data_IF_840300055547
#
_entry.id   IF_840300055547
#
_cell.length_a   1.000
_cell.length_b   1.000
_cell.length_c   1.000
_cell.angle_alpha   90.00
_cell.angle_beta   90.00
_cell.angle_gamma   90.00
#
_symmetry.space_group_name_H-M   'P 1'
#
loop_
_entity.id
_entity.type
_entity.pdbx_description
1 polymer ?
#
# COMPACT_ATOMS: atom_id res chain seq x y z
N UNK A 1 -2.07 -3.37 39.44
CA UNK A 1 -2.11 -3.46 38.10
C UNK A 1 -1.88 -2.70 37.03
N UNK A 2 -1.08 -1.99 36.54
CA UNK A 2 -0.47 -1.19 36.17
C UNK A 2 -0.90 -1.49 34.54
N UNK A 3 -1.78 -0.67 33.89
CA UNK A 3 -2.35 -0.79 32.19
C UNK A 3 -0.71 -0.75 31.44
N UNK A 4 -0.56 -1.28 30.64
CA UNK A 4 0.86 -0.90 29.86
C UNK A 4 0.13 -0.14 29.20
N UNK A 5 1.20 1.07 29.26
CA UNK A 5 1.18 2.22 28.62
C UNK A 5 1.34 2.26 26.99
N UNK A 6 0.62 2.36 26.18
CA UNK A 6 0.69 2.22 24.62
C UNK A 6 1.91 2.91 24.28
N UNK A 7 2.93 2.03 23.44
CA UNK A 7 3.95 2.43 22.80
C UNK A 7 3.85 4.19 22.18
N UNK A 8 5.15 4.68 23.02
CA UNK A 8 5.14 6.06 22.83
C UNK A 8 5.59 6.67 21.18
N UNK A 9 4.94 6.19 20.74
CA UNK A 9 5.22 6.74 18.83
C UNK A 9 7.05 7.45 18.92
N UNK A 10 8.60 7.53 19.02
CA UNK A 10 8.98 8.47 19.14
C UNK A 10 9.49 8.42 17.75
N UNK A 11 8.38 9.36 16.96
CA UNK A 11 8.51 10.20 15.89
C UNK A 11 9.61 10.67 15.83
N UNK A 12 11.46 10.17 15.48
CA UNK A 12 12.35 10.93 15.40
C UNK A 12 12.54 11.66 14.54
N UNK A 13 12.27 13.13 14.44
CA UNK A 13 12.40 14.35 13.88
C UNK A 13 13.60 14.67 13.71
N UNK A 14 14.05 14.83 12.35
CA UNK A 14 15.21 15.64 12.01
C UNK A 14 14.87 17.04 11.53
N UNK A 15 15.80 18.06 11.88
CA UNK A 15 15.77 19.05 11.18
C UNK A 15 17.48 18.72 9.70
N UNK A 16 16.89 19.01 8.91
CA UNK A 16 17.55 18.64 7.60
C UNK A 16 17.19 20.04 6.77
N UNK A 17 18.70 21.38 6.20
CA UNK A 17 18.10 22.31 5.46
C UNK A 17 16.90 23.00 5.87
N UNK A 18 16.78 23.11 7.05
CA UNK A 18 15.36 23.82 7.73
C UNK A 18 14.59 23.37 7.50
N UNK A 19 14.05 22.33 6.89
CA UNK A 19 12.88 20.97 7.49
C UNK A 19 13.16 20.18 8.43
N UNK A 20 11.76 20.21 8.51
CA UNK A 20 11.75 19.25 9.72
C UNK A 20 11.14 18.09 9.01
N UNK A 21 11.38 16.74 9.31
CA UNK A 21 11.63 15.83 8.53
C UNK A 21 11.46 14.07 9.57
N UNK A 22 10.13 13.19 9.31
CA UNK A 22 10.69 12.07 10.07
C UNK A 22 11.29 11.43 9.44
N UNK A 23 12.15 10.50 10.09
CA UNK A 23 13.62 9.90 10.30
C UNK A 23 13.33 8.72 9.23
N UNK A 24 12.12 8.17 9.51
CA UNK A 24 11.29 7.17 9.51
C UNK A 24 10.82 7.07 8.40
N UNK A 25 9.95 7.93 7.77
CA UNK A 25 9.29 8.32 6.68
C UNK A 25 9.58 9.02 5.69
N UNK A 26 11.04 10.19 6.03
CA UNK A 26 10.77 11.43 4.88
C UNK A 26 10.21 12.24 4.65
N UNK A 27 8.86 12.14 5.57
CA UNK A 27 7.56 12.69 5.68
C UNK A 27 7.99 14.69 6.46
N UNK A 28 7.79 15.60 5.77
CA UNK A 28 7.99 16.74 5.56
C UNK A 28 7.01 17.29 7.11
N UNK A 29 7.25 17.40 8.14
CA UNK A 29 6.27 18.30 8.77
C UNK A 29 5.88 19.38 9.08
N UNK A 30 7.16 20.13 8.70
CA UNK A 30 7.69 21.44 9.22
C UNK A 30 8.49 22.10 8.41
N UNK A 31 8.86 23.67 8.86
CA UNK A 31 10.07 24.30 8.76
C UNK A 31 10.40 24.51 10.12
N UNK A 32 11.76 24.29 10.44
CA UNK A 32 12.17 25.08 11.71
C UNK A 32 12.18 26.39 11.74
N UNK A 33 11.73 26.67 13.74
CA UNK A 33 11.16 27.38 13.70
C UNK A 33 11.78 29.10 13.68
N UNK A 34 12.98 28.58 12.42
CA UNK A 34 13.36 29.98 11.77
C UNK A 34 12.92 31.16 11.06
N UNK A 35 12.04 32.00 11.49
CA UNK A 35 11.26 32.97 11.23
C UNK A 35 11.96 33.65 9.54
N UNK A 36 11.72 32.59 8.49
CA UNK A 36 12.36 32.98 7.22
C UNK A 36 11.01 33.93 6.53
N UNK A 37 11.45 35.27 5.93
CA UNK A 37 10.22 36.32 5.49
C UNK A 37 9.98 35.77 4.04
N UNK A 38 10.10 34.56 3.83
CA UNK A 38 9.98 33.89 2.43
C UNK A 38 9.11 32.40 3.14
N UNK A 39 8.46 32.46 4.44
CA UNK A 39 7.73 31.09 4.86
C UNK A 39 6.15 31.52 4.28
N UNK A 40 6.25 30.16 2.87
CA UNK A 40 4.97 30.40 2.35
C UNK A 40 4.21 29.75 3.05
N UNK A 41 3.47 30.16 2.69
CA UNK A 41 1.51 29.40 3.75
C UNK A 41 2.30 27.69 3.50
N UNK A 42 2.11 27.13 4.52
CA UNK A 42 2.41 25.73 4.28
C UNK A 42 0.93 25.04 3.40
N UNK A 43 1.04 24.66 2.50
CA UNK A 43 0.17 23.99 1.50
C UNK A 43 -0.01 22.84 2.41
N UNK A 44 -1.76 22.32 1.86
CA UNK A 44 -2.18 21.41 2.37
C UNK A 44 -1.50 20.30 2.01
N UNK A 45 -1.01 19.24 2.95
CA UNK A 45 -0.77 17.87 2.82
C UNK A 45 -1.64 17.05 2.03
N UNK A 46 -1.66 16.59 1.25
CA UNK A 46 -2.43 15.19 0.72
C UNK A 46 -1.69 13.91 1.49
N UNK A 47 -3.00 13.33 2.59
CA UNK A 47 -2.92 11.93 2.91
C UNK A 47 -2.52 11.34 1.66
N UNK A 48 -1.60 9.95 2.00
CA UNK A 48 -1.46 9.43 0.95
C UNK A 48 -2.58 8.22 0.39
N UNK A 49 -3.25 8.17 1.52
CA UNK A 49 -5.07 7.27 1.59
C UNK A 49 -6.25 8.10 0.68
N UNK A 50 -5.66 9.08 0.72
CA UNK A 50 -6.62 10.33 0.49
C UNK A 50 -6.45 10.56 -1.23
N UNK A 51 -5.17 10.41 -1.57
CA UNK A 51 -4.95 10.36 -3.31
C UNK A 51 -5.82 9.43 -4.01
N UNK A 52 -6.28 10.79 -5.33
CA UNK A 52 -7.17 9.99 -6.44
C UNK A 52 -7.01 10.13 -7.48
N UNK A 53 -5.84 10.93 -7.72
CA UNK A 53 -4.81 10.92 -8.98
C UNK A 53 -3.56 11.00 -8.69
N UNK A 54 -3.24 10.96 -9.55
CA UNK A 54 -1.15 10.62 -9.87
C UNK A 54 -0.59 11.96 -9.70
N UNK A 55 -2.08 13.28 -9.81
CA UNK A 55 -1.21 14.51 -9.56
C UNK A 55 -0.94 14.76 -7.81
N UNK A 56 -2.02 14.39 -7.06
CA UNK A 56 -2.26 13.82 -6.05
C UNK A 56 -1.26 13.44 -5.24
N UNK A 57 -0.82 12.55 -5.91
CA UNK A 57 0.33 11.49 -5.45
C UNK A 57 1.73 11.98 -5.65
N UNK A 58 1.56 12.90 -6.74
CA UNK A 58 3.30 13.95 -7.12
C UNK A 58 2.98 15.04 -6.49
N UNK A 59 2.46 15.64 -5.64
CA UNK A 59 2.00 16.71 -4.51
C UNK A 59 2.57 15.81 -3.34
N UNK A 60 1.57 14.76 -2.85
CA UNK A 60 2.58 14.16 -1.70
C UNK A 60 3.52 13.78 -1.97
N UNK A 61 3.84 13.04 -3.18
CA UNK A 61 5.98 13.04 -2.82
C UNK A 61 6.46 14.14 -2.84
N UNK A 62 6.23 15.29 -3.29
CA UNK A 62 6.88 16.89 -2.67
C UNK A 62 7.13 16.98 -1.36
N UNK A 63 6.31 16.49 -0.56
CA UNK A 63 6.77 16.37 1.05
C UNK A 63 7.11 15.55 1.36
N UNK A 64 7.72 14.51 0.68
CA UNK A 64 8.87 13.04 1.44
C UNK A 64 10.42 13.12 0.35
N UNK A 65 11.26 13.70 1.69
CA UNK A 65 12.70 13.80 1.14
C UNK A 65 12.69 12.05 0.83
N UNK A 66 12.61 11.65 -0.43
CA UNK A 66 12.83 10.09 -0.98
C UNK A 66 14.68 10.12 -0.84
N UNK A 67 15.55 10.90 0.03
CA UNK A 67 16.40 11.04 -0.01
C UNK A 67 17.22 9.94 0.98
N UNK A 68 16.15 10.18 2.33
CA UNK A 68 16.21 9.40 3.07
C UNK A 68 15.84 8.21 3.46
N UNK A 69 14.78 7.55 2.56
CA UNK A 69 14.36 6.58 2.23
C UNK A 69 15.34 6.00 2.23
N UNK A 70 14.99 4.24 2.90
CA UNK A 70 15.79 2.99 2.99
C UNK A 70 16.20 2.70 1.28
N UNK A 71 17.19 2.16 1.11
CA UNK A 71 17.82 1.54 -0.31
C UNK A 71 16.39 0.50 -0.76
N UNK A 72 15.81 0.76 -2.15
CA UNK A 72 15.21 0.46 -2.60
C UNK A 72 15.73 -0.74 -3.35
N UNK A 73 15.84 -1.85 -3.00
CA UNK A 73 16.74 -3.36 -3.20
C UNK A 73 15.83 -4.28 -3.47
N UNK A 74 16.20 -4.87 -4.76
CA UNK A 74 15.22 -6.45 -4.95
C UNK A 74 15.93 -7.59 -4.05
N UNK A 75 16.64 -7.37 -3.46
CA UNK A 75 16.80 -8.26 -2.50
C UNK A 75 15.83 -8.76 -1.41
N UNK A 76 15.56 -7.58 -0.78
CA UNK A 76 14.29 -7.82 0.00
C UNK A 76 12.96 -8.47 -0.74
N UNK A 77 12.62 -8.19 -1.96
CA UNK A 77 11.92 -9.28 -2.77
C UNK A 77 11.98 -10.90 -3.09
N UNK A 78 13.72 -10.72 -3.45
CA UNK A 78 14.27 -12.25 -3.13
C UNK A 78 14.10 -12.70 -2.26
N UNK A 79 14.56 -12.60 -1.12
CA UNK A 79 14.30 -13.01 0.18
C UNK A 79 13.05 -13.75 0.73
N UNK A 80 12.15 -12.62 0.11
CA UNK A 80 11.14 -13.41 0.96
C UNK A 80 10.39 -14.55 -0.44
N UNK A 81 10.96 -14.20 -1.83
CA UNK A 81 10.81 -15.45 -2.56
C UNK A 81 11.50 -16.59 -1.77
N UNK A 82 12.66 -16.50 -1.66
CA UNK A 82 13.50 -17.24 -1.06
C UNK A 82 12.38 -18.55 0.28
N UNK A 83 12.65 -17.45 1.18
CA UNK A 83 11.57 -18.01 2.64
C UNK A 83 10.25 -18.55 1.85
N UNK A 84 9.64 -18.33 1.10
CA UNK A 84 8.43 -18.86 0.64
C UNK A 84 8.64 -20.45 -0.13
N UNK A 85 9.88 -20.48 -0.99
CA UNK A 85 10.34 -21.73 -1.51
C UNK A 85 10.89 -23.07 -0.30
N UNK A 86 11.30 -22.23 0.47
CA UNK A 86 12.02 -22.43 1.86
C UNK A 86 11.18 -23.35 2.72
N UNK A 87 9.10 -22.40 2.95
CA UNK A 87 8.53 -22.83 3.76
C UNK A 87 7.43 -23.67 2.90
N UNK A 88 7.54 -24.10 1.66
CA UNK A 88 7.22 -24.65 0.93
C UNK A 88 7.53 -26.49 1.07
N UNK A 89 8.80 -26.07 0.75
CA UNK A 89 9.70 -27.51 0.98
C UNK A 89 9.64 -28.23 2.10
N UNK A 90 9.23 -27.38 3.91
CA UNK A 90 9.73 -28.19 4.79
C UNK A 90 8.11 -28.31 5.53
N UNK A 91 7.06 -27.09 5.39
CA UNK A 91 5.90 -27.77 5.73
C UNK A 91 5.06 -28.09 4.46
N UNK A 92 5.09 -28.29 3.04
CA UNK A 92 4.20 -28.87 2.20
C UNK A 92 3.10 -28.03 2.10
N UNK A 93 2.96 -26.47 2.58
CA UNK A 93 2.18 -25.40 2.14
C UNK A 93 1.94 -24.91 0.91
N UNK A 94 1.64 -25.12 0.06
CA UNK A 94 1.72 -24.15 -1.59
C UNK A 94 1.99 -22.97 -1.17
N UNK A 95 2.83 -22.02 -0.62
CA UNK A 95 2.96 -20.63 -0.48
C UNK A 95 4.02 -20.69 -1.89
N UNK A 96 4.36 -21.07 -2.80
CA UNK A 96 5.32 -20.38 -3.87
C UNK A 96 5.14 -19.56 -4.68
N UNK A 97 6.11 -18.00 -4.80
CA UNK A 97 5.85 -17.44 -5.78
C UNK A 97 6.20 -17.95 -7.23
N UNK A 98 5.09 -18.08 -8.33
CA UNK A 98 5.66 -18.77 -9.01
C UNK A 98 6.32 -17.95 -10.20
N UNK A 99 7.16 -18.19 -11.00
CA UNK A 99 8.38 -17.18 -12.35
C UNK A 99 7.76 -16.54 -12.89
N UNK A 100 6.19 -16.10 -13.34
CA UNK A 100 5.75 -15.36 -14.24
C UNK A 100 5.29 -14.34 -13.00
N UNK A 101 4.79 -14.55 -11.47
CA UNK A 101 4.78 -13.44 -10.93
C UNK A 101 5.61 -12.76 -10.33
N UNK A 102 6.60 -13.54 -9.94
CA UNK A 102 8.08 -13.28 -9.60
C UNK A 102 8.10 -11.87 -10.59
N UNK A 103 8.79 -12.88 -11.77
CA UNK A 103 8.98 -11.47 -13.30
C UNK A 103 7.91 -10.35 -13.00
N UNK A 104 6.82 -10.37 -12.60
CA UNK A 104 5.84 -9.28 -13.01
C UNK A 104 5.87 -8.43 -11.78
N UNK A 105 6.59 -8.89 -10.49
CA UNK A 105 6.66 -8.15 -8.81
C UNK A 105 7.86 -7.20 -9.28
N UNK A 106 9.08 -8.32 -9.98
CA UNK A 106 10.14 -7.60 -9.73
C UNK A 106 10.17 -6.03 -11.12
N UNK A 107 9.10 -6.38 -11.86
CA UNK A 107 9.26 -4.69 -12.45
C UNK A 107 7.64 -4.30 -11.51
N UNK A 108 7.59 -4.54 -11.01
CA UNK A 108 6.37 -3.84 -10.32
C UNK A 108 7.68 -3.30 -9.17
N UNK A 109 8.57 -3.78 -8.81
CA UNK A 109 8.97 -3.56 -7.83
C UNK A 109 9.97 -2.05 -8.40
N UNK A 110 10.67 -1.90 -9.33
CA UNK A 110 11.51 -0.68 -10.46
C UNK A 110 10.39 0.37 -10.78
N UNK A 111 9.16 0.56 -10.10
CA UNK A 111 8.28 1.67 -10.44
C UNK A 111 7.12 2.04 -8.90
N UNK A 112 7.55 1.32 -7.45
CA UNK A 112 7.49 2.02 -6.47
C UNK A 112 8.68 3.06 -6.45
N UNK A 113 7.76 4.19 -5.98
CA UNK A 113 8.13 5.15 -5.44
C UNK A 113 8.80 5.84 -4.16
N UNK A 114 7.52 4.93 -3.75
CA UNK A 114 6.80 5.76 -2.00
C UNK A 114 6.49 4.15 -1.19
N UNK A 115 6.71 3.94 -0.28
CA UNK A 115 5.87 2.81 0.54
C UNK A 115 5.71 1.26 -0.59
N UNK A 116 4.37 1.18 -0.79
CA UNK A 116 4.23 0.01 -1.53
C UNK A 116 3.22 0.37 -2.45
N UNK A 117 2.85 1.64 -3.06
CA UNK A 117 2.01 2.28 -3.59
C UNK A 117 2.88 2.69 -5.07
N UNK A 118 2.18 2.49 -5.99
CA UNK A 118 2.36 2.97 -7.37
C UNK A 118 0.92 3.81 -7.98
N UNK A 119 0.83 4.76 -8.60
CA UNK A 119 0.32 6.27 -9.02
C UNK A 119 1.04 6.62 -10.48
N UNK A 120 0.02 5.79 -11.30
CA UNK A 120 -0.12 6.40 -13.35
C UNK A 120 -1.36 6.17 -13.65
N UNK A 121 -1.43 6.21 -15.18
CA UNK A 121 -2.02 6.21 -16.02
C UNK A 121 -2.15 4.24 -16.82
N UNK A 122 -3.11 3.90 -16.94
CA UNK A 122 -3.03 2.54 -17.47
C UNK A 122 -2.58 2.33 -18.47
N UNK A 123 -2.39 3.79 -19.49
CA UNK A 123 -1.21 3.52 -20.78
C UNK A 123 -0.06 3.09 -20.16
N UNK A 124 0.45 4.02 -19.57
CA UNK A 124 1.73 4.27 -18.81
C UNK A 124 2.31 2.55 -18.22
N UNK A 125 1.71 2.43 -17.38
CA UNK A 125 2.14 0.85 -16.69
C UNK A 125 1.62 -0.21 -17.40
N UNK A 126 1.02 0.29 -18.77
CA UNK A 126 0.72 -1.08 -19.83
C UNK A 126 2.01 -1.28 -21.09
N UNK A 127 2.52 -0.10 -20.64
CA UNK A 127 3.87 -0.15 -21.63
C UNK A 127 5.25 -0.49 -20.55
N UNK A 128 4.84 -0.02 -19.14
CA UNK A 128 6.37 -0.02 -18.47
C UNK A 128 5.94 -1.82 -18.28
N UNK A 129 4.94 -2.64 -18.13
CA UNK A 129 4.86 -3.94 -18.11
C UNK A 129 5.00 -4.90 -19.52
N UNK A 130 4.85 -3.90 -20.62
CA UNK A 130 5.34 -4.96 -21.79
C UNK A 130 3.73 -5.44 -22.19
N UNK A 131 2.65 -4.84 -22.42
CA UNK A 131 1.54 -5.37 -22.66
C UNK A 131 0.84 -3.82 -23.09
N UNK A 132 -0.66 -4.28 -23.85
CA UNK A 132 -1.70 -3.15 -24.33
C UNK A 132 -2.54 -3.18 -23.02
N UNK A 133 -3.13 -1.72 -22.90
CA UNK A 133 -4.48 -1.56 -22.13
C UNK A 133 -5.11 -2.55 -21.87
N UNK A 134 -5.79 -3.12 -23.04
CA UNK A 134 -6.56 -3.74 -22.92
C UNK A 134 -6.63 -4.97 -22.49
N UNK A 135 -5.42 -5.69 -22.76
CA UNK A 135 -4.80 -6.79 -21.52
C UNK A 135 -3.75 -6.63 -19.80
N UNK A 136 -3.86 -5.74 -19.57
CA UNK A 136 -3.42 -5.14 -18.85
C UNK A 136 -4.05 -5.39 -17.09
N UNK A 137 -5.29 -5.79 -17.36
CA UNK A 137 -5.75 -6.73 -15.81
C UNK A 137 -5.87 -7.59 -16.15
N UNK A 138 -5.88 -8.34 -17.44
CA UNK A 138 -5.30 -9.92 -17.43
C UNK A 138 -4.09 -10.20 -17.07
N UNK A 139 -3.08 -9.66 -17.12
CA UNK A 139 -2.15 -9.52 -16.57
C UNK A 139 -2.01 -9.41 -15.25
N UNK A 140 -2.39 -8.15 -14.93
CA UNK A 140 -2.26 -8.36 -12.78
C UNK A 140 -3.19 -9.21 -12.68
N UNK A 141 -3.79 -9.86 -12.99
CA UNK A 141 -4.88 -10.92 -12.47
C UNK A 141 -3.88 -11.86 -11.77
N UNK A 142 -2.67 -12.08 -12.38
CA UNK A 142 -1.91 -13.11 -11.86
C UNK A 142 -1.05 -13.11 -10.36
N UNK A 143 -1.12 -11.23 -10.06
CA UNK A 143 -0.93 -11.19 -8.62
C UNK A 143 -2.14 -11.21 -7.89
N UNK A 144 -2.97 -10.17 -8.63
CA UNK A 144 -4.38 -10.00 -7.45
C UNK A 144 -4.76 -11.87 -7.34
N UNK A 145 -5.11 -12.74 -7.31
CA UNK A 145 -5.73 -14.41 -7.39
C UNK A 145 -5.01 -14.63 -6.44
N UNK A 146 -3.34 -14.16 -6.36
CA UNK A 146 -2.54 -14.78 -5.05
C UNK A 146 -2.78 -13.87 -3.65
N UNK A 147 -3.77 -12.81 -3.92
CA UNK A 147 -3.24 -11.62 -2.98
C UNK A 147 -1.93 -10.79 -2.75
N UNK A 148 -1.58 -10.80 -3.75
CA UNK A 148 -0.11 -10.37 -3.65
C UNK A 148 0.03 -8.61 -4.00
N UNK A 149 -1.17 -8.25 -5.29
CA UNK A 149 -1.39 -7.21 -5.50
C UNK A 149 -2.90 -6.56 -5.15
N UNK A 150 -3.69 -5.07 -4.56
CA UNK A 150 -4.47 -4.60 -4.87
C UNK A 150 -4.45 -3.80 -5.92
N UNK A 151 -5.51 -3.57 -6.84
CA UNK A 151 -5.86 -2.35 -7.72
C UNK A 151 -7.21 -1.88 -7.44
N UNK A 152 -7.22 -0.21 -7.66
CA UNK A 152 -7.91 0.60 -7.56
C UNK A 152 -8.04 1.32 -8.89
N UNK A 153 -9.07 1.56 -9.53
CA UNK A 153 -9.70 2.20 -10.71
C UNK A 153 -10.64 3.67 -10.07
N UNK A 154 -11.14 3.89 -11.42
CA UNK A 154 -11.82 4.78 -11.09
C UNK A 154 -13.37 4.73 -10.58
N UNK A 155 -13.62 3.27 -10.59
CA UNK A 155 -14.35 2.33 -9.91
C UNK A 155 -14.70 2.56 -8.24
N UNK A 156 -13.55 2.89 -7.91
CA UNK A 156 -12.89 3.04 -6.44
C UNK A 156 -12.22 4.67 -6.20
N UNK A 157 -13.53 5.40 -6.64
CA UNK A 157 -12.74 7.20 -7.07
C UNK A 157 -11.54 7.13 -7.31
N UNK A 158 -10.50 6.70 -8.10
CA UNK A 158 -9.31 7.39 -8.86
C UNK A 158 -9.88 7.86 -10.00
N UNK A 159 -9.13 8.84 -10.56
CA UNK A 159 -9.26 9.76 -11.76
C UNK A 159 -9.64 8.66 -12.64
N UNK A 160 -10.24 9.27 -13.97
CA UNK A 160 -10.35 7.79 -14.95
C UNK A 160 -9.61 8.05 -15.86
N UNK A 161 -8.87 6.73 -16.33
CA UNK A 161 -7.83 6.17 -16.89
C UNK A 161 -6.57 6.46 -16.34
N UNK A 162 -6.21 6.38 -14.96
CA UNK A 162 -5.19 6.52 -13.86
C UNK A 162 -5.75 4.81 -13.14
N UNK A 163 -4.59 4.90 -12.62
CA UNK A 163 -4.95 3.39 -11.66
C UNK A 163 -3.94 3.25 -10.47
N UNK A 164 -3.94 3.05 -9.15
CA UNK A 164 -3.65 2.67 -8.10
C UNK A 164 -3.53 1.16 -7.98
N UNK A 165 -1.61 0.67 -7.87
CA UNK A 165 -1.56 -0.43 -7.21
C UNK A 165 -1.15 -0.24 -5.87
N UNK A 166 -1.66 -1.64 -5.09
CA UNK A 166 -0.67 -1.66 -3.71
C UNK A 166 -0.34 -3.29 -3.57
N UNK A 167 0.90 -3.36 -3.37
CA UNK A 167 1.45 -4.17 -3.72
C UNK A 167 1.71 -4.57 -2.03
N UNK A 168 1.63 -6.17 -2.04
CA UNK A 168 1.79 -6.92 -0.84
C UNK A 168 2.89 -6.24 0.32
N UNK A 169 2.92 -5.63 1.30
CA UNK A 169 3.97 -4.68 1.88
C UNK A 169 5.02 -6.04 2.25
N UNK A 170 5.27 -7.00 2.42
CA UNK A 170 6.17 -8.06 2.51
C UNK A 170 7.00 -8.53 1.62
N UNK A 171 6.44 -8.00 0.52
CA UNK A 171 7.22 -8.20 -0.97
C UNK A 171 8.00 -6.99 -1.33
N UNK A 172 7.30 -5.77 -1.06
CA UNK A 172 7.75 -4.60 -1.64
C UNK A 172 7.23 -3.41 -0.85
N UNK A 173 8.41 -2.61 -0.11
CA UNK A 173 8.30 -1.83 0.78
C UNK A 173 8.88 -1.08 0.71
N UNK A 174 8.90 0.37 0.63
CA UNK A 174 9.95 1.54 0.97
C UNK A 174 9.73 2.38 2.19
N UNK A 175 10.25 1.91 3.30
CA UNK A 175 10.60 3.03 4.17
C UNK A 175 10.65 1.89 5.42
N UNK A 176 10.57 2.47 7.11
CA UNK A 176 11.00 1.79 7.74
C UNK A 176 11.07 0.39 8.37
N UNK A 177 11.33 -0.64 8.94
CA UNK A 177 10.71 -1.48 8.96
C UNK A 177 9.33 -1.56 9.99
N UNK A 178 9.52 -0.81 10.97
CA UNK A 178 8.43 -0.09 12.33
C UNK A 178 7.02 -0.23 11.23
N UNK A 179 7.30 0.79 10.18
CA UNK A 179 6.04 1.27 9.37
C UNK A 179 5.96 0.18 8.55
N UNK A 180 6.98 -0.32 8.04
CA UNK A 180 6.29 -1.63 6.94
C UNK A 180 5.00 -2.78 7.86
N UNK A 181 5.54 -3.21 9.11
CA UNK A 181 4.98 -3.75 9.85
C UNK A 181 3.69 -3.22 10.01
N UNK A 182 3.33 -2.24 10.24
CA UNK A 182 1.64 -1.36 10.01
C UNK A 182 0.88 -1.86 9.08
N UNK A 183 1.75 -1.35 8.13
CA UNK A 183 0.84 -2.13 6.65
C UNK A 183 0.37 -3.69 6.21
N UNK A 184 1.84 -4.37 7.03
CA UNK A 184 1.72 -5.75 6.82
C UNK A 184 0.12 -6.12 7.75
N UNK A 185 -0.09 -5.35 8.76
CA UNK A 185 -1.21 -5.59 9.96
C UNK A 185 -2.10 -5.53 8.97
N UNK A 186 -2.50 -4.26 8.38
CA UNK A 186 -3.63 -3.69 7.85
C UNK A 186 -3.59 -4.65 6.13
N UNK A 187 -2.74 -4.86 5.98
CA UNK A 187 -3.20 -5.70 4.46
C UNK A 187 -3.93 -6.92 4.86
N UNK A 188 -3.50 -7.71 5.91
CA UNK A 188 -3.79 -9.34 6.34
C UNK A 188 -5.31 -8.82 7.66
N UNK A 189 -5.60 -7.45 7.36
CA UNK A 189 -7.02 -7.50 8.54
C UNK A 189 -7.81 -7.70 8.08
N UNK A 190 -8.95 -8.89 8.78
CA UNK A 190 -10.09 -9.67 8.08
C UNK A 190 -10.87 -8.46 7.61
N UNK A 191 -11.33 -8.41 6.99
CA UNK A 191 -12.96 -7.80 5.88
C UNK A 191 -13.58 -7.93 6.53
N UNK A 192 -14.08 -8.64 7.78
CA UNK A 192 -15.46 -9.11 8.34
C UNK A 192 -15.95 -7.60 9.01
N UNK A 193 -16.97 -7.38 8.48
CA UNK A 193 -17.66 -6.54 9.17
C UNK A 193 -18.65 -5.44 7.98
N UNK A 194 -18.96 -6.19 6.96
CA UNK A 194 -19.75 -5.52 5.77
C UNK A 194 -20.89 -6.60 5.05
N UNK A 195 -21.13 -7.65 6.23
CA UNK A 195 -22.38 -8.63 5.33
C UNK A 195 -23.14 -8.68 6.80
N UNK A 196 -24.19 -8.64 6.83
CA UNK A 196 -25.18 -8.48 7.63
C UNK A 196 -26.24 -7.37 7.95
N UNK A 197 -26.27 -6.61 6.96
CA UNK A 197 -27.79 -5.73 7.05
C UNK A 197 -28.15 -5.93 5.64
N UNK A 198 -29.10 -7.02 5.79
CA UNK A 198 -30.15 -6.97 5.10
C UNK A 198 -31.19 -7.90 6.36
N UNK A 199 -32.01 -7.11 6.86
CA UNK A 199 -33.47 -7.49 7.56
C UNK A 199 -33.80 -7.46 6.55
N UNK A 200 -34.62 -9.05 6.95
CA UNK A 200 -35.86 -9.62 6.83
C UNK A 200 -36.16 -10.66 7.47
N UNK A 201 -36.96 -9.94 8.63
CA UNK A 201 -37.98 -10.57 9.23
C UNK A 201 -38.66 -11.49 8.54
N UNK A 202 -38.20 -12.86 8.50
CA UNK A 202 -39.11 -14.46 8.06
C UNK A 202 -40.19 -13.92 9.47
N UNK A 203 -41.80 -13.59 9.65
CA UNK A 203 -42.63 -14.14 10.29
C UNK A 203 -42.68 -15.87 10.65
N UNK A 204 -42.81 -16.84 11.74
CA UNK A 204 -43.10 -17.68 12.58
C UNK A 204 -45.06 -18.18 11.65
N UNK A 205 -44.67 -18.95 11.19
CA UNK A 205 -45.95 -19.59 10.53
C UNK A 205 -46.70 -20.56 12.11
N UNK A 206 -47.68 -19.33 12.16
CA UNK A 206 -48.09 -20.49 13.04
C UNK A 206 -48.59 -22.09 12.74
N UNK A 207 -48.59 -23.14 13.00
CA UNK A 207 -49.32 -24.01 12.81
C UNK A 207 -50.29 -24.71 13.83
N UNK A 208 -51.52 -24.61 13.48
CA UNK A 208 -52.60 -24.41 14.16
C UNK A 208 -54.24 -25.30 13.48
N UNK A 209 -54.25 -26.35 13.57
CA UNK A 209 -54.86 -27.89 13.26
C UNK A 209 -56.00 -27.26 12.83
N UNK A 210 -56.57 -28.16 11.66
CA UNK A 210 -57.53 -28.31 11.35
C UNK A 210 -57.49 -29.83 10.16
N UNK A 211 -57.61 -30.97 10.67
CA UNK A 211 -59.25 -31.30 11.14
C UNK A 211 -58.49 -33.17 12.08
#
# INVERSE_FOLDING_TARGET
MENPKPPTNDTALICVDGLIIDQNTGEIHGYDSKPSVFATTFKYQCELDKCRSVDDFRDHLSFVDRRKLPPHELHSLQDAINYAHGRWRRFGMDCRITLPQQRLLEKLHSLVLYRNVIFMTQVNLATELGTTESNLMKKLRILIDANMLRVRTSKNGIRTGEIVLTINPRLVFRGSSNVQERYIQEWYRPTDSLSSETGVTDVPRNIANTE
#
